data_IF_605045660502
#
_entry.id   IF_605045660502
#
_cell.length_a   1.000
_cell.length_b   1.000
_cell.length_c   1.000
_cell.angle_alpha   90.00
_cell.angle_beta   90.00
_cell.angle_gamma   90.00
#
_symmetry.space_group_name_H-M   'P 1'
#
loop_
_entity.id
_entity.type
_entity.pdbx_description
1 polymer ?
#
# COMPACT_ATOMS: atom_id res chain seq x y z
N UNK A 1 4.72 5.79 -20.39
CA UNK A 1 3.78 6.17 -19.59
C UNK A 1 3.20 5.52 -18.40
N UNK A 2 3.09 4.07 -18.12
CA UNK A 2 2.41 3.77 -17.68
C UNK A 2 1.42 4.32 -16.26
N UNK A 3 -0.10 4.14 -16.11
CA UNK A 3 -0.51 4.05 -14.71
C UNK A 3 -0.25 3.35 -13.62
N UNK A 4 0.14 3.50 -12.34
CA UNK A 4 0.44 2.79 -11.48
C UNK A 4 -0.58 3.31 -10.32
N UNK A 5 -1.17 2.28 -9.29
CA UNK A 5 -2.07 2.62 -8.35
C UNK A 5 -1.66 2.45 -7.03
N UNK A 6 -2.03 4.14 -6.32
CA UNK A 6 -1.10 4.33 -4.85
C UNK A 6 -2.62 3.61 -3.94
N UNK A 7 -1.29 2.82 -3.42
CA UNK A 7 -2.37 2.57 -1.86
C UNK A 7 -1.71 2.43 -0.65
N UNK A 8 -2.50 3.17 0.07
CA UNK A 8 -3.05 3.82 1.40
C UNK A 8 -3.76 3.07 2.28
N UNK A 9 -3.55 3.40 3.77
CA UNK A 9 -4.42 2.98 4.82
C UNK A 9 -5.25 2.84 4.96
N UNK A 10 -6.49 3.31 3.52
CA UNK A 10 -7.84 3.15 3.65
C UNK A 10 -8.12 1.38 3.60
N UNK A 11 -7.00 0.96 2.58
CA UNK A 11 -6.88 -0.96 2.77
C UNK A 11 -7.34 -1.47 3.90
N UNK A 12 -6.97 -0.90 5.39
CA UNK A 12 -6.74 -1.36 6.43
C UNK A 12 -8.64 -1.05 7.17
N UNK A 13 -9.53 -0.57 6.00
CA UNK A 13 -10.88 -0.25 6.51
C UNK A 13 -11.84 -1.04 6.25
N UNK A 14 -13.11 -1.30 6.97
CA UNK A 14 -13.57 -2.46 6.43
C UNK A 14 -14.71 -1.43 5.11
N UNK A 15 -15.04 -0.94 4.99
CA UNK A 15 -15.58 0.15 3.89
C UNK A 15 -14.69 0.04 2.74
N UNK A 16 -13.58 -0.79 2.53
CA UNK A 16 -12.93 -0.68 0.97
C UNK A 16 -12.62 -1.90 0.36
N UNK A 17 -14.23 -2.27 0.24
CA UNK A 17 -14.13 -3.61 -0.70
C UNK A 17 -13.97 -3.75 -1.97
N UNK A 18 -13.77 -2.80 -2.58
CA UNK A 18 -13.70 -2.43 -3.99
C UNK A 18 -11.76 -2.42 -3.79
N UNK A 19 -11.68 -1.76 -3.19
CA UNK A 19 -10.10 -1.41 -2.94
C UNK A 19 -9.37 -3.06 -2.85
N UNK A 20 -9.73 -3.47 -1.98
CA UNK A 20 -9.72 -4.95 -1.45
C UNK A 20 -9.47 -6.13 -2.42
N UNK A 21 -10.51 -6.12 -3.77
CA UNK A 21 -10.47 -6.47 -4.74
C UNK A 21 -9.95 -6.60 -5.59
N UNK A 22 -9.81 -4.84 -6.15
CA UNK A 22 -8.40 -4.41 -7.17
C UNK A 22 -7.48 -4.97 -6.76
N UNK A 23 -7.01 -4.97 -5.47
CA UNK A 23 -5.42 -5.08 -4.73
C UNK A 23 -5.41 -7.28 -4.74
N UNK A 24 -6.31 -7.94 -4.42
CA UNK A 24 -6.11 -8.79 -5.05
C UNK A 24 -6.22 -9.47 -6.15
N UNK A 25 -6.16 -9.09 -7.46
CA UNK A 25 -6.41 -9.14 -8.76
C UNK A 25 -5.13 -8.31 -9.49
N UNK A 26 -5.13 -6.90 -8.89
CA UNK A 26 -4.10 -6.02 -9.40
C UNK A 26 -2.26 -6.92 -10.24
N UNK A 27 -1.77 -6.56 -11.06
CA UNK A 27 -0.24 -6.66 -11.27
C UNK A 27 0.13 -5.97 -10.16
N UNK A 28 1.35 -6.55 -9.41
CA UNK A 28 1.91 -5.95 -8.34
C UNK A 28 3.09 -4.98 -8.57
N UNK A 29 3.22 -5.38 -10.52
CA UNK A 29 4.37 -3.96 -10.59
C UNK A 29 3.51 -2.88 -11.20
N UNK A 30 2.56 -2.60 -10.90
CA UNK A 30 1.76 -1.24 -10.76
C UNK A 30 1.54 -0.60 -9.56
N UNK A 31 2.14 -1.32 -8.46
CA UNK A 31 1.65 -1.23 -6.97
C UNK A 31 2.61 0.11 -6.59
N UNK A 32 1.78 1.38 -5.74
CA UNK A 32 2.63 1.88 -5.12
C UNK A 32 1.88 2.18 -4.04
N UNK A 33 3.27 2.67 -2.45
CA UNK A 33 2.27 2.69 -1.58
C UNK A 33 2.34 4.08 -0.97
N UNK A 34 1.66 4.51 -0.19
CA UNK A 34 1.69 5.29 0.27
C UNK A 34 0.88 5.55 2.17
N UNK A 35 0.82 6.33 2.83
CA UNK A 35 0.73 6.95 4.12
C UNK A 35 -0.64 7.68 4.49
N UNK A 36 -0.14 8.60 3.48
CA UNK A 36 -1.34 10.31 3.34
C UNK A 36 -1.04 10.81 4.46
N UNK A 37 0.00 10.97 5.38
CA UNK A 37 0.20 11.18 6.90
C UNK A 37 0.52 12.83 6.14
N UNK A 38 -0.21 13.52 7.10
CA UNK A 38 -0.21 12.73 8.55
C UNK A 38 -1.47 12.97 8.86
N UNK A 39 -2.70 12.75 8.10
CA UNK A 39 -4.13 12.99 7.76
C UNK A 39 -4.57 11.15 7.84
N UNK A 40 -4.11 10.09 7.79
CA UNK A 40 -4.95 8.73 7.72
C UNK A 40 -4.05 7.47 8.26
N UNK A 41 -4.44 7.61 9.29
CA UNK A 41 -3.87 6.13 10.45
C UNK A 41 -4.41 5.12 10.11
N UNK A 42 -3.52 4.00 10.15
CA UNK A 42 -4.40 2.68 10.15
C UNK A 42 -5.42 2.68 10.86
N UNK A 43 -6.35 1.64 10.09
CA UNK A 43 -7.64 1.58 11.06
C UNK A 43 -7.99 0.87 12.36
N UNK A 44 -6.80 0.06 13.10
CA UNK A 44 -6.07 -0.03 14.50
C UNK A 44 -5.47 1.07 15.01
N UNK A 45 -5.25 2.20 14.53
CA UNK A 45 -4.61 2.94 15.44
C UNK A 45 -5.44 4.57 14.93
N UNK A 46 -6.78 4.33 14.86
CA UNK A 46 -7.87 5.58 14.57
C UNK A 46 -7.26 6.70 16.27
N UNK A 47 -7.45 8.02 15.63
CA UNK A 47 -6.96 8.99 16.41
C UNK A 47 -5.68 9.34 16.60
N UNK A 48 -4.62 8.43 16.37
CA UNK A 48 -3.18 8.95 16.43
C UNK A 48 -3.05 9.81 15.12
N UNK A 49 -2.10 10.44 14.66
CA UNK A 49 -1.40 11.24 13.44
C UNK A 49 -0.99 10.31 12.73
N UNK A 50 -1.35 9.86 11.30
CA UNK A 50 -0.58 8.94 10.53
C UNK A 50 1.21 9.70 10.59
N UNK A 51 1.74 8.31 9.97
CA UNK A 51 3.71 8.20 10.32
C UNK A 51 3.76 7.99 8.74
N UNK A 52 5.28 8.00 8.35
CA UNK A 52 5.31 7.54 7.36
C UNK A 52 5.59 6.35 7.30
N UNK A 53 6.16 5.55 8.91
CA UNK A 53 6.62 4.33 9.33
C UNK A 53 5.47 3.74 9.39
N UNK A 54 4.19 3.96 9.49
CA UNK A 54 2.82 3.21 9.39
C UNK A 54 2.64 2.54 7.77
N UNK A 55 3.48 2.57 6.91
CA UNK A 55 3.30 1.84 5.22
C UNK A 55 3.79 0.92 5.77
N UNK A 56 4.25 0.18 6.50
CA UNK A 56 4.29 -1.06 7.07
C UNK A 56 2.99 -2.25 6.89
N UNK A 57 2.06 -1.50 8.01
CA UNK A 57 0.66 -1.88 8.01
C UNK A 57 -0.12 -2.24 6.64
N UNK A 58 0.09 -1.10 5.84
CA UNK A 58 -0.79 -1.29 3.90
C UNK A 58 -0.01 -2.59 3.61
N UNK A 59 1.75 -2.86 3.72
CA UNK A 59 1.92 -3.68 2.87
C UNK A 59 2.17 -5.04 3.60
N UNK A 60 1.54 -4.87 5.19
CA UNK A 60 0.96 -6.13 5.66
C UNK A 60 -0.08 -6.51 5.85
N UNK A 61 -0.98 -5.56 4.79
CA UNK A 61 -2.89 -5.84 4.89
C UNK A 61 -2.64 -6.28 3.11
N UNK A 62 -1.70 -5.87 2.53
CA UNK A 62 -1.61 -6.62 1.27
C UNK A 62 -1.28 -7.62 0.76
N UNK A 63 -0.02 -7.81 1.45
CA UNK A 63 0.33 -9.68 1.66
C UNK A 63 -0.80 -10.62 2.09
N UNK A 64 -1.53 -10.50 3.78
CA UNK A 64 -2.51 -10.93 3.50
C UNK A 64 -3.47 -10.99 2.75
N UNK A 65 -3.81 -10.27 1.60
CA UNK A 65 -4.92 -9.92 0.57
C UNK A 65 -4.67 -10.97 0.07
N UNK A 66 -3.21 -10.93 -0.98
CA UNK A 66 -2.68 -11.63 -1.99
C UNK A 66 -2.35 -12.72 -1.19
N UNK A 67 -1.90 -13.27 -0.69
CA UNK A 67 -1.32 -14.67 0.28
C UNK A 67 -0.52 -15.48 -0.83
N UNK A 68 0.25 -14.99 -1.31
CA UNK A 68 1.33 -15.15 -2.59
C UNK A 68 2.64 -14.35 -2.61
N UNK A 69 2.79 -13.33 -1.80
CA UNK A 69 3.94 -12.67 -1.43
C UNK A 69 3.77 -12.04 0.13
N UNK A 70 4.77 -12.14 0.69
CA UNK A 70 5.13 -11.53 1.57
C UNK A 70 5.36 -9.63 2.05
N UNK A 71 5.25 -9.45 3.07
CA UNK A 71 4.73 -7.33 3.35
C UNK A 71 6.26 -7.21 2.75
N UNK A 72 7.38 -7.65 3.10
CA UNK A 72 8.85 -7.54 2.95
C UNK A 72 8.95 -7.38 1.13
N UNK A 73 8.31 -8.47 0.67
CA UNK A 73 8.38 -8.47 -0.88
C UNK A 73 7.54 -7.61 -1.74
N UNK A 74 5.93 -6.87 -1.23
CA UNK A 74 5.83 -6.04 -1.49
C UNK A 74 5.94 -4.61 -1.34
N UNK A 75 6.92 -4.42 -0.22
CA UNK A 75 7.61 -3.34 0.16
C UNK A 75 8.40 -2.80 -1.07
N UNK A 76 9.50 -4.02 -0.95
CA UNK A 76 10.70 -4.28 -2.43
C UNK A 76 9.87 -3.74 -3.85
N UNK A 77 8.96 -4.07 -3.99
CA UNK A 77 8.45 -3.99 -5.18
C UNK A 77 7.60 -2.83 -5.49
N UNK A 78 6.81 -2.46 -4.47
CA UNK A 78 6.44 -0.91 -4.51
C UNK A 78 7.76 0.03 -4.49
N UNK A 79 8.81 -0.01 -3.72
CA UNK A 79 9.88 0.44 -3.73
C UNK A 79 10.69 1.03 -5.18
N UNK A 80 10.67 -0.44 -5.98
CA UNK A 80 11.14 -0.30 -7.48
C UNK A 80 10.04 -0.08 -8.30
N UNK A 81 9.34 0.19 -8.28
CA UNK A 81 7.74 1.08 -8.84
C UNK A 81 8.13 2.23 -9.07
N UNK A 82 8.02 2.89 -7.27
CA UNK A 82 8.74 4.24 -7.03
C UNK A 82 9.57 4.84 -8.01
N UNK A 83 11.08 3.98 -7.93
CA UNK A 83 11.90 4.51 -8.09
C UNK A 83 11.96 4.65 -9.91
N UNK A 84 11.35 3.27 -10.60
CA UNK A 84 10.93 3.90 -12.12
C UNK A 84 10.20 4.95 -12.19
N UNK A 85 8.93 5.02 -11.64
CA UNK A 85 7.76 6.14 -12.09
C UNK A 85 8.99 7.33 -11.80
N UNK A 86 9.10 7.45 -10.31
CA UNK A 86 9.68 9.11 -10.07
C UNK A 86 11.17 9.17 -10.39
N UNK A 87 11.73 8.20 -11.22
CA UNK A 87 13.38 8.52 -11.65
C UNK A 87 14.03 8.86 -10.04
N UNK A 88 14.25 7.95 -9.29
CA UNK A 88 14.92 8.14 -7.82
C UNK A 88 15.84 6.69 -8.06
N UNK A 89 16.88 7.45 -7.04
CA UNK A 89 18.44 6.34 -7.17
C UNK A 89 17.96 5.01 -5.84
#
# INVERSE_FOLDING_TARGET
MGIYMGIGPQITYPDSECLIELVREMPLELLLLETDAPFLPPSHLIGESAKPDMISFVAEKISSLRGDVTAQEVLDIARENAKLLYNIK
#
